data_IF_773456554878
#
_entry.id   IF_773456554878
#
_cell.length_a   1.000
_cell.length_b   1.000
_cell.length_c   1.000
_cell.angle_alpha   90.00
_cell.angle_beta   90.00
_cell.angle_gamma   90.00
#
_symmetry.space_group_name_H-M   'P 1'
#
loop_
_entity.id
_entity.type
_entity.pdbx_description
1 polymer ?
#
# COMPACT_ATOMS: atom_id res chain seq x y z
N UNK A 1 -13.80 0.68 -9.69
CA UNK A 1 -12.64 2.33 -9.46
C UNK A 1 -12.72 3.23 -10.91
N UNK A 2 -13.47 4.29 -10.50
CA UNK A 2 -13.30 5.06 -12.07
C UNK A 2 -12.30 6.39 -12.09
N UNK A 3 -10.67 6.02 -12.03
CA UNK A 3 -10.30 6.75 -11.82
C UNK A 3 -10.18 7.23 -12.97
N UNK A 4 -10.33 9.24 -12.55
CA UNK A 4 -10.46 10.13 -14.11
C UNK A 4 -9.20 10.14 -14.41
N UNK A 5 -8.53 10.27 -13.75
CA UNK A 5 -6.64 10.08 -14.29
C UNK A 5 -5.62 10.06 -13.74
N UNK A 6 -4.65 8.79 -14.53
CA UNK A 6 -3.84 8.68 -13.41
C UNK A 6 -2.65 9.80 -14.04
N UNK A 7 -2.48 10.61 -12.99
CA UNK A 7 -1.25 11.79 -13.30
C UNK A 7 0.81 11.37 -13.54
N UNK A 8 1.15 10.53 -12.97
CA UNK A 8 2.34 9.89 -12.96
C UNK A 8 2.45 8.53 -12.85
N UNK A 9 3.15 8.15 -12.96
CA UNK A 9 3.35 6.71 -13.06
C UNK A 9 4.70 6.43 -12.85
N UNK A 10 5.80 5.50 -12.01
CA UNK A 10 6.57 4.98 -11.83
C UNK A 10 6.84 3.68 -11.69
N UNK A 11 7.62 2.89 -12.33
CA UNK A 11 7.94 1.97 -12.45
C UNK A 11 10.08 1.59 -12.28
N UNK A 12 9.94 1.06 -11.23
CA UNK A 12 11.33 0.77 -11.11
C UNK A 12 12.10 -0.61 -10.81
N UNK A 13 12.76 -1.26 -11.29
CA UNK A 13 13.14 -2.34 -11.34
C UNK A 13 14.35 -2.80 -11.08
N UNK A 14 14.88 -3.41 -10.06
CA UNK A 14 16.09 -4.05 -9.62
C UNK A 14 16.06 -5.41 -9.29
N UNK A 15 17.53 -5.79 -8.96
CA UNK A 15 17.65 -7.03 -8.10
C UNK A 15 17.45 -7.57 -6.97
N UNK A 16 16.84 -5.89 -6.11
CA UNK A 16 16.24 -6.56 -5.29
C UNK A 16 14.61 -6.68 -5.12
N UNK A 17 14.58 -5.66 -6.24
CA UNK A 17 12.49 -6.04 -6.78
C UNK A 17 11.94 -4.90 -7.84
N UNK A 18 10.84 -5.27 -8.32
CA UNK A 18 9.95 -3.82 -8.85
C UNK A 18 9.12 -3.62 -8.04
N UNK A 19 9.01 -2.10 -8.42
CA UNK A 19 7.79 -1.17 -7.51
C UNK A 19 7.34 -0.58 -8.81
N UNK A 20 6.16 -0.46 -8.78
CA UNK A 20 5.53 0.14 -9.72
C UNK A 20 4.38 1.07 -9.04
N UNK A 21 3.99 2.19 -8.87
CA UNK A 21 3.10 3.62 -8.26
C UNK A 21 2.43 4.27 -9.19
N UNK A 22 1.29 4.84 -9.05
CA UNK A 22 0.75 5.21 -9.70
C UNK A 22 0.04 6.62 -8.72
N UNK A 23 0.09 7.92 -8.69
CA UNK A 23 -1.10 8.84 -8.52
C UNK A 23 -2.76 8.48 -8.94
N UNK A 24 -3.55 8.20 -8.66
CA UNK A 24 -5.18 8.11 -8.59
C UNK A 24 -5.91 9.28 -7.80
N UNK A 25 -7.02 10.06 -8.39
CA UNK A 25 -7.66 11.46 -8.44
C UNK A 25 -9.00 10.41 -7.76
N UNK A 26 -9.61 10.38 -6.93
CA UNK A 26 -10.86 10.21 -6.98
C UNK A 26 -12.04 11.21 -7.49
N UNK A 27 -13.06 11.16 -7.96
CA UNK A 27 -14.06 11.96 -8.30
C UNK A 27 -14.39 13.51 -7.42
N UNK A 28 -14.13 13.45 -6.07
CA UNK A 28 -13.78 14.93 -5.08
C UNK A 28 -12.37 15.48 -5.36
N UNK A 29 -11.45 14.94 -5.53
CA UNK A 29 -9.99 15.62 -5.87
C UNK A 29 -9.10 14.82 -4.99
N UNK A 30 -9.95 13.68 -4.17
CA UNK A 30 -8.90 13.45 -2.86
C UNK A 30 -7.75 12.80 -3.64
N UNK A 31 -6.36 12.79 -3.49
CA UNK A 31 -5.57 11.56 -3.99
C UNK A 31 -5.17 10.57 -3.47
N UNK A 32 -4.45 9.64 -3.81
CA UNK A 32 -4.59 8.22 -3.34
C UNK A 32 -3.23 7.33 -4.11
N UNK A 33 -1.99 7.25 -3.53
CA UNK A 33 -1.04 6.86 -4.03
C UNK A 33 -1.06 5.27 -4.11
N UNK A 34 -1.24 4.62 -5.40
CA UNK A 34 -1.10 2.77 -5.04
C UNK A 34 0.43 2.09 -5.84
N UNK A 35 1.00 1.57 -4.76
CA UNK A 35 1.93 0.74 -5.15
C UNK A 35 1.90 -0.60 -5.14
N UNK A 36 2.49 -0.76 -6.21
CA UNK A 36 2.47 -2.48 -6.31
C UNK A 36 4.09 -2.61 -6.28
N UNK A 37 4.23 -3.80 -5.68
CA UNK A 37 5.94 -4.66 -5.16
C UNK A 37 5.85 -5.83 -5.47
N UNK A 38 6.80 -6.26 -6.34
CA UNK A 38 7.44 -7.44 -6.00
C UNK A 38 8.80 -7.67 -5.51
N UNK A 39 8.87 -8.49 -4.56
CA UNK A 39 10.28 -8.44 -4.20
C UNK A 39 11.17 -9.75 -4.35
N UNK A 40 12.33 -10.02 -5.44
CA UNK A 40 12.82 -11.10 -5.85
C UNK A 40 12.83 -12.35 -4.22
N UNK A 41 12.67 -13.43 -5.07
CA UNK A 41 13.05 -14.48 -3.67
C UNK A 41 14.79 -14.20 -3.18
N UNK A 42 15.17 -14.71 -1.75
CA UNK A 42 15.90 -14.81 -1.18
C UNK A 42 16.75 -13.28 -0.75
N UNK A 43 16.02 -12.37 -0.59
CA UNK A 43 16.47 -10.93 -0.64
C UNK A 43 16.58 -10.66 0.95
N UNK A 44 17.61 -10.17 1.46
CA UNK A 44 17.61 -9.90 3.05
C UNK A 44 16.73 -8.71 3.41
N UNK A 45 16.37 -8.86 4.36
CA UNK A 45 15.42 -7.97 5.09
C UNK A 45 15.97 -6.45 5.06
N UNK A 46 17.26 -6.16 5.54
CA UNK A 46 17.62 -4.91 4.90
C UNK A 46 18.04 -4.25 3.94
N UNK A 47 17.84 -5.44 2.98
CA UNK A 47 18.12 -4.24 0.84
C UNK A 47 16.78 -4.45 0.96
N UNK A 48 15.70 -4.88 1.00
CA UNK A 48 14.41 -4.37 1.09
C UNK A 48 14.12 -3.68 2.00
N UNK A 49 14.17 -3.09 2.94
CA UNK A 49 14.24 -2.05 3.76
C UNK A 49 15.15 -0.97 2.58
N UNK A 50 16.10 -1.15 2.62
CA UNK A 50 16.99 0.20 1.86
C UNK A 50 16.37 -0.01 0.15
N UNK A 51 15.78 -0.93 -0.45
CA UNK A 51 15.06 -0.35 -1.61
C UNK A 51 13.53 0.19 -1.22
N UNK A 52 13.19 -0.54 -0.71
CA UNK A 52 11.40 0.29 -0.49
C UNK A 52 11.57 1.71 0.19
N UNK A 53 12.78 2.15 1.04
CA UNK A 53 12.94 3.67 1.65
C UNK A 53 13.46 4.54 0.92
N UNK A 54 14.33 3.75 -0.45
CA UNK A 54 14.55 4.74 -1.69
C UNK A 54 13.68 5.36 -2.17
N UNK A 55 12.65 4.04 -2.99
CA UNK A 55 11.11 4.31 -3.50
C UNK A 55 10.34 5.04 -3.19
N UNK A 56 9.82 5.12 -1.78
CA UNK A 56 9.00 5.51 -1.31
C UNK A 56 9.57 7.18 -0.39
N UNK A 57 10.69 7.42 -0.53
CA UNK A 57 11.54 8.50 0.04
C UNK A 57 10.56 9.87 0.05
N UNK A 58 10.19 10.12 -1.00
CA UNK A 58 9.12 11.68 -1.11
C UNK A 58 7.61 11.41 -0.31
N UNK A 59 7.38 10.24 -0.15
CA UNK A 59 5.92 10.06 0.95
C UNK A 59 6.76 9.65 2.49
N UNK A 60 7.63 9.68 2.68
CA UNK A 60 7.93 9.36 4.06
C UNK A 60 8.28 11.14 4.84
N UNK A 61 7.99 11.22 6.16
CA UNK A 61 7.85 12.25 6.83
C UNK A 61 9.04 12.93 6.54
N UNK A 62 10.10 12.11 6.99
CA UNK A 62 11.48 13.22 6.47
C UNK A 62 11.75 13.49 5.05
N UNK A 63 11.23 12.61 4.24
CA UNK A 63 11.54 12.74 2.76
C UNK A 63 10.72 14.14 2.16
N UNK A 64 9.14 14.36 2.62
CA UNK A 64 8.33 15.21 2.39
C UNK A 64 8.83 16.48 2.40
N UNK A 65 9.37 16.46 3.82
CA UNK A 65 9.56 17.41 4.68
C UNK A 65 10.76 18.47 3.58
N UNK A 66 12.09 17.39 3.66
CA UNK A 66 13.25 17.61 2.70
C UNK A 66 12.72 18.44 1.23
N UNK A 67 11.75 17.61 0.78
CA UNK A 67 11.43 18.23 -0.74
C UNK A 67 10.42 19.42 -0.46
N UNK A 68 10.11 20.10 0.93
CA UNK A 68 9.03 20.99 1.01
C UNK A 68 7.55 20.98 0.76
N UNK A 69 7.07 19.66 0.71
CA UNK A 69 6.13 18.91 0.09
C UNK A 69 5.35 18.54 0.83
N UNK A 70 3.90 18.02 1.09
CA UNK A 70 3.04 17.36 1.74
C UNK A 70 2.84 16.18 1.57
N UNK A 71 4.05 15.30 0.69
CA UNK A 71 3.31 13.86 0.39
C UNK A 71 2.84 12.73 1.32
N UNK A 72 3.82 13.38 2.71
CA UNK A 72 3.26 12.16 3.59
C UNK A 72 2.18 12.42 4.00
N UNK A 73 1.44 13.17 3.63
CA UNK A 73 -0.18 13.03 4.05
C UNK A 73 -1.15 12.49 3.17
N UNK A 74 -0.44 11.89 2.13
CA UNK A 74 -1.48 11.35 0.56
C UNK A 74 -1.39 10.05 1.52
N UNK A 75 -3.08 9.50 1.10
CA UNK A 75 -3.24 8.24 1.43
C UNK A 75 -2.56 7.43 0.52
N UNK A 76 -1.99 6.35 0.75
CA UNK A 76 -1.02 5.28 0.63
C UNK A 76 -1.46 3.87 0.36
N UNK A 77 -1.32 3.11 -0.48
CA UNK A 77 -1.50 1.47 -0.27
C UNK A 77 -0.69 1.05 -1.02
N UNK A 78 0.33 0.11 -0.48
CA UNK A 78 1.27 -0.28 -0.81
C UNK A 78 0.91 -2.22 -0.36
N UNK A 79 1.16 -3.00 -1.80
CA UNK A 79 0.70 -4.35 -2.15
C UNK A 79 1.36 -5.10 -3.06
N UNK A 80 1.49 -6.07 -2.80
CA UNK A 80 2.07 -7.07 -3.59
C UNK A 80 2.80 -8.44 -2.66
N UNK A 81 4.05 -9.23 -3.67
CA UNK A 81 4.63 -9.97 -3.28
C UNK A 81 6.12 -9.63 -2.48
N UNK A 82 5.80 -9.73 -1.43
CA UNK A 82 7.59 -9.17 -0.73
C UNK A 82 8.30 -10.41 -0.40
N UNK A 83 8.23 -12.06 -0.82
CA UNK A 83 8.76 -12.99 -0.71
C UNK A 83 9.36 -13.05 0.75
N UNK A 84 8.82 -12.29 1.54
CA UNK A 84 9.14 -12.06 3.38
C UNK A 84 7.75 -13.54 3.75
N UNK A 85 8.04 -14.30 4.75
CA UNK A 85 6.77 -14.90 5.87
C UNK A 85 6.52 -13.71 6.68
N UNK A 86 5.61 -12.87 6.40
CA UNK A 86 4.98 -11.99 7.16
C UNK A 86 3.96 -13.15 8.61
N UNK A 87 4.12 -14.45 8.70
CA UNK A 87 3.65 -14.96 9.94
C UNK A 87 4.71 -15.15 10.70
N UNK A 88 5.74 -14.66 10.75
CA UNK A 88 6.88 -15.05 11.82
C UNK A 88 7.64 -14.03 11.77
N UNK A 89 8.33 -14.00 13.43
CA UNK A 89 9.04 -12.88 13.62
C UNK A 89 9.94 -12.14 12.88
N UNK A 90 10.04 -13.06 11.98
CA UNK A 90 11.27 -11.95 11.09
C UNK A 90 11.20 -11.52 9.96
N UNK A 91 10.03 -10.76 9.65
CA UNK A 91 9.45 -9.67 9.09
C UNK A 91 9.04 -8.75 9.75
N UNK A 92 9.40 -8.66 11.53
CA UNK A 92 8.89 -7.69 12.01
C UNK A 92 9.55 -6.19 11.83
N UNK A 93 10.89 -6.43 11.25
CA UNK A 93 11.91 -5.25 11.13
C UNK A 93 11.39 -4.40 9.79
N UNK A 94 10.35 -5.21 8.51
CA UNK A 94 10.20 -4.73 7.38
C UNK A 94 8.64 -3.95 8.06
N UNK A 95 7.80 -4.36 8.79
CA UNK A 95 6.92 -4.22 9.29
C UNK A 95 6.72 -2.56 10.11
N UNK A 96 7.90 -2.92 11.39
CA UNK A 96 8.14 -1.20 11.68
C UNK A 96 8.81 -0.59 11.12
N UNK A 97 9.66 -0.77 9.76
CA UNK A 97 10.40 0.27 9.18
C UNK A 97 9.09 0.89 8.53
N UNK A 98 7.67 -0.08 8.26
CA UNK A 98 6.74 0.64 7.18
C UNK A 98 5.89 1.45 7.74
N UNK A 99 5.74 1.33 9.28
CA UNK A 99 5.31 1.80 10.38
C UNK A 99 5.82 3.32 10.96
N UNK A 100 6.77 2.85 10.73
CA UNK A 100 7.71 4.36 11.73
C UNK A 100 7.89 5.23 10.94
N UNK A 101 8.19 4.75 9.36
CA UNK A 101 8.80 6.21 8.29
C UNK A 101 7.36 5.93 7.52
N UNK A 102 6.72 5.60 7.07
CA UNK A 102 5.19 5.78 6.17
C UNK A 102 4.12 5.78 6.76
N UNK A 103 4.25 5.73 8.39
CA UNK A 103 2.80 5.52 9.02
C UNK A 103 2.05 4.15 8.12
N UNK A 104 2.50 3.39 7.45
CA UNK A 104 2.15 2.07 6.53
C UNK A 104 1.57 0.95 8.00
N UNK A 105 0.55 0.55 7.78
CA UNK A 105 -0.05 -0.22 8.78
C UNK A 105 -0.16 -1.79 7.62
N UNK A 106 -0.33 -3.28 8.34
CA UNK A 106 -0.28 -4.03 7.40
C UNK A 106 -1.52 -4.06 7.85
N UNK A 107 -3.10 -4.37 6.59
CA UNK A 107 -3.91 -4.39 6.31
C UNK A 107 -4.79 -6.18 6.18
N UNK A 108 -3.70 -6.90 6.10
CA UNK A 108 -4.19 -8.60 5.75
C UNK A 108 -3.77 -9.54 6.91
N UNK A 109 -4.69 -10.13 7.31
CA UNK A 109 -4.13 -11.12 8.71
C UNK A 109 -3.01 -12.01 8.00
N UNK A 110 -1.82 -11.31 9.06
CA UNK A 110 -0.15 -12.49 9.06
C UNK A 110 -0.24 -13.83 9.14
N UNK A 111 -1.26 -13.97 9.85
CA UNK A 111 -1.79 -15.71 10.29
C UNK A 111 -2.62 -15.96 9.13
N UNK A 112 -3.23 -15.62 7.83
CA UNK A 112 -3.75 -16.16 7.08
C UNK A 112 -3.10 -16.18 5.74
N UNK A 113 -2.66 -17.56 5.51
CA UNK A 113 -1.79 -17.95 3.84
C UNK A 113 -2.11 -17.51 3.12
N UNK A 114 -1.07 -16.93 2.15
CA UNK A 114 -1.67 -15.84 0.72
C UNK A 114 -0.80 -17.02 -0.41
N UNK A 115 -0.46 -18.20 0.09
CA UNK A 115 -0.12 -19.57 -0.71
C UNK A 115 -0.73 -20.61 -0.34
N UNK A 116 -0.83 -21.71 -1.22
CA UNK A 116 -1.30 -22.87 -1.26
C UNK A 116 -0.24 -24.10 -0.24
N UNK A 117 0.98 -23.29 0.12
CA UNK A 117 1.97 -24.58 1.09
C UNK A 117 2.04 -23.68 2.47
N UNK A 118 0.62 -22.77 3.03
CA UNK A 118 0.96 -21.96 4.18
C UNK A 118 1.39 -20.89 4.50
N UNK A 119 2.26 -20.66 3.60
CA UNK A 119 2.89 -18.90 3.89
C UNK A 119 2.40 -17.61 3.59
N UNK A 120 2.59 -16.46 4.35
CA UNK A 120 2.27 -15.05 3.90
C UNK A 120 2.68 -14.17 3.83
N UNK A 121 3.48 -14.53 2.00
CA UNK A 121 4.59 -13.72 1.60
C UNK A 121 3.72 -12.47 0.57
N UNK A 122 2.65 -12.46 0.52
CA UNK A 122 1.69 -11.56 -0.16
C UNK A 122 1.40 -10.69 0.94
N UNK A 123 1.20 -9.09 0.77
CA UNK A 123 0.88 -8.42 1.95
C UNK A 123 0.32 -7.07 1.20
N UNK A 124 -0.97 -6.34 1.91
CA UNK A 124 -0.97 -4.94 1.76
C UNK A 124 -1.27 -3.99 3.02
N UNK A 125 -0.43 -3.24 3.01
CA UNK A 125 -0.04 -1.67 3.81
C UNK A 125 -0.92 -0.58 3.30
N UNK A 126 -1.14 0.10 4.57
CA UNK A 126 -2.11 1.19 4.10
C UNK A 126 -1.90 2.10 4.95
N UNK A 127 -1.88 3.57 4.77
CA UNK A 127 -1.86 4.52 5.50
C UNK A 127 -3.15 6.21 5.36
N UNK A 128 -3.69 6.38 6.53
CA UNK A 128 -5.15 7.33 6.16
C UNK A 128 -5.91 6.70 5.25
N UNK A 129 -6.19 5.56 5.49
CA UNK A 129 -7.32 5.27 4.54
C UNK A 129 -8.56 4.67 5.66
N UNK A 130 -9.99 4.86 6.27
CA UNK A 130 -10.57 4.23 7.09
C UNK A 130 -11.09 3.01 6.79
N UNK A 131 -11.61 2.12 7.47
CA UNK A 131 -12.04 0.89 7.48
C UNK A 131 -11.94 0.56 6.29
N UNK A 132 -10.76 0.41 5.37
CA UNK A 132 -10.17 -0.73 4.45
C UNK A 132 -9.95 -2.24 5.25
N UNK A 133 -10.66 -2.96 4.49
CA UNK A 133 -10.83 -4.62 4.28
C UNK A 133 -10.12 -5.08 3.72
N UNK A 134 -9.36 -5.75 3.86
CA UNK A 134 -8.35 -7.05 2.83
C UNK A 134 -8.88 -8.16 3.32
N UNK A 135 -8.93 -9.25 2.81
CA UNK A 135 -9.88 -10.54 2.14
C UNK A 135 -8.56 -11.39 1.18
N UNK A 136 -8.30 -12.54 1.85
CA UNK A 136 -7.91 -13.60 1.08
C UNK A 136 -8.75 -14.41 0.46
N UNK A 137 -8.55 -14.39 -0.88
CA UNK A 137 -9.52 -15.59 -1.98
C UNK A 137 -8.44 -16.63 -2.44
N UNK A 138 -9.14 -17.72 -2.43
CA UNK A 138 -8.52 -19.16 -2.78
C UNK A 138 -8.43 -18.91 -4.65
N UNK A 139 -7.62 -18.64 -5.14
CA UNK A 139 -7.32 -18.92 -6.80
C UNK A 139 -6.37 -20.12 -7.26
N UNK A 140 -7.48 -20.88 -7.83
CA UNK A 140 -7.39 -22.16 -8.90
C UNK A 140 -6.03 -22.06 -9.70
N UNK A 141 -5.98 -21.32 -10.16
CA UNK A 141 -4.76 -21.02 -11.35
C UNK A 141 -3.78 -20.46 -11.01
N UNK A 142 -3.26 -20.57 -9.73
CA UNK A 142 -2.01 -19.39 -9.27
C UNK A 142 -1.38 -20.58 -7.93
N UNK A 143 -0.36 -20.73 -7.86
CA UNK A 143 0.22 -20.78 -6.67
C UNK A 143 -0.26 -20.20 -5.07
N UNK A 144 -0.80 -18.78 -5.42
CA UNK A 144 -1.09 -17.77 -4.67
C UNK A 144 -2.53 -17.43 -4.73
N UNK A 145 -2.96 -17.18 -3.15
CA UNK A 145 -3.91 -16.96 -2.95
C UNK A 145 -4.24 -15.18 -3.50
N UNK A 146 -5.52 -15.37 -4.09
CA UNK A 146 -5.96 -13.34 -4.20
C UNK A 146 -5.82 -12.62 -2.79
N UNK A 147 -5.64 -11.69 -3.06
CA UNK A 147 -5.88 -10.21 -1.79
C UNK A 147 -6.69 -9.43 -2.22
N UNK A 148 -7.87 -9.35 -1.87
CA UNK A 148 -9.03 -8.25 -2.21
C UNK A 148 -9.25 -7.51 -1.08
N UNK A 149 -8.43 -6.16 -2.07
CA UNK A 149 -9.01 -5.19 -0.49
C UNK A 149 -9.83 -4.23 -1.35
N UNK A 150 -10.51 -3.85 -0.28
CA UNK A 150 -11.87 -3.11 -0.21
C UNK A 150 -11.89 -1.46 0.64
N UNK A 151 -11.28 -0.32 -0.31
CA UNK A 151 -11.30 0.84 -0.20
C UNK A 151 -12.47 1.46 0.26
N UNK A 152 -12.88 1.82 1.29
CA UNK A 152 -13.96 3.17 1.49
C UNK A 152 -13.93 4.53 0.62
N UNK A 153 -14.20 5.24 -0.25
CA UNK A 153 -13.86 6.30 -0.76
C UNK A 153 -15.04 7.52 -0.03
N UNK A 154 -14.72 7.92 1.06
CA UNK A 154 -15.52 8.92 1.63
C UNK A 154 -16.08 9.81 0.63
N UNK A 155 -17.43 9.55 0.47
CA UNK A 155 -17.60 11.26 -0.54
C UNK A 155 -17.97 12.02 0.64
N UNK A 156 -17.34 13.30 0.70
CA UNK A 156 -17.74 14.91 1.69
C UNK A 156 -19.16 14.64 0.96
N UNK A 157 -20.04 14.49 2.59
CA UNK A 157 -21.57 14.84 2.54
C UNK A 157 -21.31 16.88 2.39
N UNK A 158 -21.15 17.10 1.21
CA UNK A 158 -21.57 18.71 1.13
C UNK A 158 -23.32 18.56 1.81
N UNK A 159 -23.50 19.25 3.31
CA UNK A 159 -24.23 19.83 4.10
C UNK A 159 -24.63 20.93 3.13
N UNK A 160 -25.54 20.59 2.22
CA UNK A 160 -26.31 21.35 1.42
C UNK A 160 -27.90 22.05 2.63
N UNK A 161 -27.50 22.72 3.40
CA UNK A 161 -28.48 23.36 4.16
C UNK A 161 -29.64 23.78 3.23
N UNK A 162 -30.33 22.74 3.15
CA UNK A 162 -31.98 23.38 2.66
C UNK A 162 -32.36 24.08 3.63
N UNK A 163 -31.72 25.49 3.49
CA UNK A 163 -33.13 26.34 4.03
C UNK A 163 -34.35 26.69 3.12
N UNK A 164 -35.35 26.39 3.90
CA UNK A 164 -37.10 26.56 3.45
C UNK A 164 -37.28 28.04 3.44
N UNK A 165 -37.59 28.16 2.40
CA UNK A 165 -37.25 29.86 2.18
C UNK A 165 -39.35 29.80 2.76
N UNK A 166 -39.49 30.50 3.86
CA UNK A 166 -40.98 30.34 4.30
C UNK A 166 -41.08 31.58 3.81
#
# INVERSE_FOLDING_TARGET
>A
MTAINSSSQQLVSTSIGDICMVECQTLHGRKIIFAAVYISINQKIEDIISFLHHQLLPYSHGGAAILGNENDKIPLVLGGDFNINFAVDDSKPLINFLEEKFSLQLNNNPNTPTTNSGTTIDAIFTRYLDNVETRTYVAYFTYHNALVTIIPIQTTSNNVNIEEIN
#
